data_IF_175868401288
#
_entry.id   IF_175868401288
#
_cell.length_a   1.000
_cell.length_b   1.000
_cell.length_c   1.000
_cell.angle_alpha   90.00
_cell.angle_beta   90.00
_cell.angle_gamma   90.00
#
_symmetry.space_group_name_H-M   'P 1'
#
loop_
_entity.id
_entity.type
_entity.pdbx_description
1 polymer ?
#
# COMPACT_ATOMS: atom_id res chain seq x y z
N UNK A 1 1.25 1.26 -25.10
CA UNK A 1 0.19 2.10 -23.62
C UNK A 1 1.25 1.77 -23.03
N UNK A 2 1.62 2.53 -21.79
CA UNK A 2 2.41 2.12 -20.06
C UNK A 2 1.35 2.07 -19.53
N UNK A 3 1.14 1.12 -19.48
CA UNK A 3 0.40 0.40 -18.23
C UNK A 3 0.97 1.07 -16.80
N UNK A 4 0.66 2.07 -16.47
CA UNK A 4 1.42 2.96 -15.27
C UNK A 4 -0.18 2.95 -14.61
N UNK A 5 0.15 2.24 -13.54
CA UNK A 5 -0.97 2.52 -12.12
C UNK A 5 -0.74 4.11 -11.56
N UNK A 6 -1.69 5.02 -11.61
CA UNK A 6 -1.34 6.02 -10.69
C UNK A 6 -0.84 5.85 -9.58
N UNK A 7 0.38 6.53 -8.54
CA UNK A 7 0.55 6.21 -7.44
C UNK A 7 0.24 7.52 -6.79
N UNK A 8 -0.38 7.74 -5.63
CA UNK A 8 -0.17 9.03 -5.07
C UNK A 8 0.21 9.08 -3.92
N UNK A 9 1.32 9.69 -3.28
CA UNK A 9 2.66 9.61 -2.55
C UNK A 9 2.03 10.69 -1.16
N UNK A 10 1.58 10.67 0.34
CA UNK A 10 1.41 11.69 0.87
C UNK A 10 2.54 11.46 2.20
N UNK A 11 3.09 12.40 2.50
CA UNK A 11 4.21 12.54 3.64
C UNK A 11 3.43 12.36 5.03
N UNK A 12 3.60 11.49 5.90
CA UNK A 12 2.98 11.27 7.05
C UNK A 12 4.13 12.13 8.27
N UNK A 13 3.59 13.24 8.86
CA UNK A 13 5.00 13.97 9.27
C UNK A 13 5.22 12.78 10.78
N UNK A 14 6.30 12.60 10.98
CA UNK A 14 6.59 11.86 12.02
C UNK A 14 6.30 10.40 12.33
N UNK A 15 5.77 10.01 11.08
CA UNK A 15 5.26 8.31 11.16
C UNK A 15 5.67 7.75 9.47
N UNK A 16 6.45 8.24 8.10
CA UNK A 16 6.58 7.61 7.23
C UNK A 16 5.93 8.29 5.78
N UNK A 17 5.74 7.56 5.38
CA UNK A 17 4.82 7.75 4.21
C UNK A 17 3.71 6.91 3.72
N UNK A 18 2.94 7.58 2.59
CA UNK A 18 1.59 6.63 2.61
C UNK A 18 1.18 6.60 1.13
N UNK A 19 1.55 5.58 0.25
CA UNK A 19 1.00 5.27 -0.79
C UNK A 19 -0.06 4.96 -0.88
N UNK A 20 -0.69 5.74 -1.92
CA UNK A 20 -2.02 4.76 -2.53
C UNK A 20 -2.47 4.71 -4.00
N UNK A 21 -2.41 3.37 -4.12
CA UNK A 21 -2.84 3.12 -5.77
C UNK A 21 -4.41 2.66 -6.00
N UNK A 22 -4.67 2.60 -7.45
CA UNK A 22 -6.45 2.38 -7.22
C UNK A 22 -5.97 1.01 -8.51
N UNK A 23 -6.25 -0.34 -8.22
CA UNK A 23 -6.73 -0.96 -8.64
C UNK A 23 -7.53 -1.17 -10.35
N UNK A 24 -7.34 -1.74 -10.61
CA UNK A 24 -8.58 -1.81 -11.95
C UNK A 24 -10.04 -2.88 -11.23
N UNK A 25 -9.79 -3.40 -10.62
CA UNK A 25 -11.06 -4.07 -9.70
C UNK A 25 -11.63 -3.08 -8.96
N UNK A 26 -11.68 -1.91 -8.73
CA UNK A 26 -11.77 -0.80 -8.09
C UNK A 26 -11.73 -0.83 -6.35
N UNK A 27 -11.01 -1.14 -6.39
CA UNK A 27 -10.39 -1.14 -4.58
C UNK A 27 -8.92 -0.29 -4.35
N UNK A 28 -9.13 0.27 -3.54
CA UNK A 28 -8.04 1.24 -3.58
C UNK A 28 -7.07 0.17 -2.55
N UNK A 29 -5.90 0.43 -2.98
CA UNK A 29 -4.05 -0.33 -1.75
C UNK A 29 -3.59 0.94 -1.04
N UNK A 30 -3.61 0.84 0.20
CA UNK A 30 -2.73 2.22 0.56
C UNK A 30 -1.46 1.27 1.47
N UNK A 31 -0.70 1.71 1.06
CA UNK A 31 0.65 0.87 1.80
C UNK A 31 1.52 2.51 2.75
N UNK A 32 1.56 1.76 4.11
CA UNK A 32 2.48 2.76 5.06
C UNK A 32 3.64 2.51 5.34
N UNK A 33 4.82 3.12 4.85
CA UNK A 33 5.96 3.21 4.72
C UNK A 33 6.59 3.80 5.86
N UNK A 34 6.50 2.95 7.30
CA UNK A 34 6.84 3.63 8.21
C UNK A 34 8.72 3.78 8.25
N UNK A 35 8.87 4.76 9.35
CA UNK A 35 10.78 5.46 9.26
C UNK A 35 11.16 4.13 10.33
N UNK A 36 10.71 3.91 10.68
CA UNK A 36 11.15 2.58 11.25
C UNK A 36 11.41 1.19 10.89
N UNK A 37 11.52 1.33 8.81
CA UNK A 37 11.07 0.38 8.10
C UNK A 37 10.13 -0.87 8.43
N UNK A 38 9.17 -0.78 9.19
CA UNK A 38 7.75 -1.02 9.30
C UNK A 38 6.83 -1.29 8.34
N UNK A 39 6.22 -1.83 7.35
CA UNK A 39 5.16 -1.51 6.33
C UNK A 39 3.67 -2.17 6.60
N UNK A 40 2.83 -0.84 6.53
CA UNK A 40 1.19 -1.60 6.59
C UNK A 40 0.40 -1.22 5.31
N UNK A 41 -0.23 -2.68 5.48
CA UNK A 41 -1.04 -2.45 3.79
C UNK A 41 -2.80 -2.64 4.04
N UNK A 42 -3.13 -1.80 3.60
CA UNK A 42 -4.92 -1.89 3.54
C UNK A 42 -5.26 -1.98 2.21
N UNK A 43 -6.21 -2.29 2.64
CA UNK A 43 -7.04 -2.08 1.17
C UNK A 43 -8.69 -1.49 1.79
N UNK A 44 -9.37 -1.05 0.85
CA UNK A 44 -10.52 -0.31 1.50
C UNK A 44 -11.23 -0.13 -0.20
N UNK A 45 -12.60 0.18 -0.14
CA UNK A 45 -13.22 0.44 -0.90
C UNK A 45 -12.79 2.05 -1.49
N UNK A 46 -13.20 2.14 -2.66
CA UNK A 46 -12.97 3.27 -3.47
C UNK A 46 -14.56 4.46 -2.46
N UNK A 47 -15.38 3.80 -2.82
CA UNK A 47 -16.52 4.65 -2.41
C UNK A 47 -16.98 5.04 -0.92
N UNK A 48 -16.27 3.95 0.12
CA UNK A 48 -16.21 3.81 1.34
C UNK A 48 -14.90 3.70 2.04
N UNK A 49 -14.70 4.87 2.42
CA UNK A 49 -13.28 4.74 3.34
C UNK A 49 -13.07 4.56 4.44
N UNK A 50 -14.40 4.68 4.83
CA UNK A 50 -14.93 4.11 6.25
C UNK A 50 -14.66 2.70 6.49
N UNK A 51 -15.11 1.45 5.60
CA UNK A 51 -14.98 0.26 5.32
C UNK A 51 -13.23 0.50 5.13
N UNK A 52 -12.60 0.63 6.06
CA UNK A 52 -11.64 0.14 6.54
C UNK A 52 -11.02 -1.73 6.54
N UNK A 53 -10.90 -2.15 4.87
CA UNK A 53 -10.68 -3.76 5.61
C UNK A 53 -9.29 -3.92 6.18
N UNK A 54 -9.41 -5.19 6.93
CA UNK A 54 -8.72 -5.35 7.70
C UNK A 54 -6.90 -4.89 7.17
N UNK A 55 -6.17 -4.01 7.56
CA UNK A 55 -4.69 -3.67 7.66
C UNK A 55 -3.92 -4.94 7.98
N UNK A 56 -2.63 -4.82 7.22
CA UNK A 56 -1.72 -6.32 7.80
C UNK A 56 -0.70 -5.30 7.86
N UNK A 57 -0.13 -5.56 9.11
CA UNK A 57 1.18 -4.99 9.38
C UNK A 57 2.54 -6.12 8.86
N UNK A 58 3.61 -5.64 8.27
CA UNK A 58 4.56 -6.39 7.84
C UNK A 58 5.65 -5.96 8.42
N UNK A 59 6.56 -6.59 8.84
CA UNK A 59 7.94 -6.86 9.46
C UNK A 59 8.35 -6.45 8.00
N UNK A 60 10.18 -5.87 7.88
CA UNK A 60 10.68 -6.12 6.81
C UNK A 60 11.36 -6.71 5.81
N UNK A 61 11.41 -7.81 6.20
CA UNK A 61 11.82 -9.50 5.80
C UNK A 61 10.27 -9.68 5.02
N UNK A 62 8.86 -9.58 5.46
CA UNK A 62 7.73 -10.26 5.05
C UNK A 62 7.54 -9.28 4.09
N UNK A 63 7.96 -7.95 3.96
CA UNK A 63 7.72 -6.90 3.32
C UNK A 63 8.19 -7.48 1.72
N UNK A 64 9.69 -7.34 2.33
CA UNK A 64 10.86 -7.92 1.30
C UNK A 64 9.91 -9.31 0.15
N UNK A 65 10.00 -10.29 1.31
CA UNK A 65 9.68 -11.63 0.53
C UNK A 65 7.47 -11.52 -0.20
N UNK A 66 7.26 -10.27 0.20
CA UNK A 66 5.69 -9.98 -0.62
C UNK A 66 6.12 -9.33 -1.70
N UNK A 67 7.18 -8.36 -1.99
CA UNK A 67 7.56 -7.69 -2.66
C UNK A 67 8.36 -8.59 -3.98
N UNK A 68 8.60 -9.35 -3.62
CA UNK A 68 9.40 -10.29 -4.93
C UNK A 68 8.26 -11.37 -4.93
N UNK A 69 7.25 -11.37 -4.78
CA UNK A 69 6.02 -12.48 -5.50
C UNK A 69 5.29 -11.78 -5.86
N UNK A 70 5.39 -10.28 -5.41
CA UNK A 70 4.15 -9.29 -6.72
C UNK A 70 4.51 -8.83 -7.90
N UNK A 71 6.40 -8.80 -7.75
CA UNK A 71 7.15 -8.41 -9.09
C UNK A 71 7.70 -9.64 -9.89
N UNK A 72 7.05 -10.58 -9.55
CA UNK A 72 7.03 -11.67 -10.76
C UNK A 72 8.41 -12.07 -10.48
N UNK A 73 8.65 -13.27 -11.63
CA UNK A 73 10.29 -13.81 -12.45
C UNK A 73 9.77 -13.12 -13.91
#
# INVERSE_FOLDING_TARGET
MSNQVPITSTPLPGIGTQYTLQTQGGRALSIVAARDGRRSLAIFEIDDPDACGPGVRLTPAEATALAELLTGE
#
